data_IF_093886491883
#
_entry.id   IF_093886491883
#
_cell.length_a   1.000
_cell.length_b   1.000
_cell.length_c   1.000
_cell.angle_alpha   90.00
_cell.angle_beta   90.00
_cell.angle_gamma   90.00
#
_symmetry.space_group_name_H-M   'P 1'
#
loop_
_entity.id
_entity.type
_entity.pdbx_description
1 polymer ?
#
# COMPACT_ATOMS: atom_id res chain seq x y z
N UNK A 1 -18.97 2.68 39.26
CA UNK A 1 -20.44 3.47 38.90
C UNK A 1 -19.86 4.37 37.96
N UNK A 2 -19.90 4.10 36.61
CA UNK A 2 -20.02 5.07 35.36
C UNK A 2 -20.59 6.15 35.76
N UNK A 3 -19.01 7.26 36.11
CA UNK A 3 -19.22 8.92 35.40
C UNK A 3 -20.38 9.21 34.42
N UNK A 4 -21.69 10.10 34.26
CA UNK A 4 -21.91 10.78 33.89
C UNK A 4 -21.26 10.87 32.97
N UNK A 5 -21.54 10.59 31.16
CA UNK A 5 -21.22 10.55 30.15
C UNK A 5 -21.31 12.05 29.52
N UNK A 6 -20.47 13.04 30.20
CA UNK A 6 -20.28 14.47 29.32
C UNK A 6 -20.02 14.64 28.40
N UNK A 7 -21.20 15.16 27.42
CA UNK A 7 -21.40 15.52 26.06
C UNK A 7 -20.75 16.62 26.31
N UNK A 8 -20.24 17.07 25.03
CA UNK A 8 -19.54 18.33 24.53
C UNK A 8 -20.23 18.78 23.04
N UNK A 9 -20.87 19.82 23.06
CA UNK A 9 -21.36 20.40 21.89
C UNK A 9 -20.28 21.11 20.83
N UNK A 10 -19.73 20.39 19.49
CA UNK A 10 -19.22 21.16 18.84
C UNK A 10 -19.49 21.41 17.51
N UNK A 11 -19.31 23.42 17.99
CA UNK A 11 -19.81 24.02 17.03
C UNK A 11 -18.90 24.78 15.85
N UNK A 12 -19.46 24.26 14.52
CA UNK A 12 -18.70 24.93 13.72
C UNK A 12 -20.05 25.55 12.50
N UNK A 13 -19.50 26.71 12.25
CA UNK A 13 -20.27 27.76 11.30
C UNK A 13 -22.10 27.61 11.97
N UNK A 14 -22.95 26.97 11.29
CA UNK A 14 -24.52 27.00 11.82
C UNK A 14 -24.79 25.63 12.20
N UNK A 15 -23.69 24.80 12.03
CA UNK A 15 -24.24 23.64 12.61
C UNK A 15 -23.49 23.08 14.12
N UNK A 16 -24.65 21.99 15.12
CA UNK A 16 -23.35 21.76 16.66
C UNK A 16 -23.60 20.31 16.14
N UNK A 17 -22.58 19.85 16.66
CA UNK A 17 -22.55 18.28 16.90
C UNK A 17 -22.21 17.89 18.58
N UNK A 18 -22.83 16.86 18.85
CA UNK A 18 -23.02 16.60 20.19
C UNK A 18 -22.18 15.24 20.54
N UNK A 19 -21.09 15.43 21.59
CA UNK A 19 -19.93 14.16 21.28
C UNK A 19 -19.54 13.66 23.13
N UNK A 20 -18.73 12.81 22.69
CA UNK A 20 -19.16 12.12 24.24
C UNK A 20 -17.33 12.83 24.52
N UNK A 21 -17.08 13.46 25.71
CA UNK A 21 -15.87 14.46 25.74
C UNK A 21 -15.28 12.98 26.44
N UNK A 22 -15.14 11.83 26.85
CA UNK A 22 -14.51 11.02 26.79
C UNK A 22 -13.50 10.53 25.67
N UNK A 23 -14.56 9.93 24.12
CA UNK A 23 -14.47 9.96 23.29
C UNK A 23 -13.15 10.85 22.33
N UNK A 24 -13.78 11.99 22.24
CA UNK A 24 -12.86 13.06 22.25
C UNK A 24 -10.89 12.99 22.65
N UNK A 25 -11.20 13.20 23.89
CA UNK A 25 -10.06 12.94 24.57
C UNK A 25 -9.32 11.04 23.76
N UNK A 26 -10.25 10.77 24.16
CA UNK A 26 -9.39 9.56 23.22
C UNK A 26 -8.64 9.25 22.31
N UNK A 27 -9.53 9.53 21.25
CA UNK A 27 -9.07 9.61 19.83
C UNK A 27 -8.23 11.06 19.41
N UNK A 28 -8.31 11.99 20.22
CA UNK A 28 -7.89 13.50 19.79
C UNK A 28 -7.02 13.60 20.56
N UNK A 29 -5.54 13.79 20.15
CA UNK A 29 -4.60 14.58 20.58
C UNK A 29 -4.92 16.43 20.54
N UNK A 30 -5.63 16.94 20.22
CA UNK A 30 -6.13 18.09 20.26
C UNK A 30 -7.04 18.35 21.13
N UNK A 31 -7.99 17.38 21.80
CA UNK A 31 -9.44 17.66 22.81
C UNK A 31 -8.77 17.36 23.85
N UNK A 32 -7.59 16.49 23.79
CA UNK A 32 -6.88 16.12 25.33
C UNK A 32 -6.11 17.21 25.50
N UNK A 33 -5.17 17.96 24.57
CA UNK A 33 -4.52 18.87 25.16
C UNK A 33 -5.60 19.84 25.23
N UNK A 34 -7.17 20.69 25.14
CA UNK A 34 -7.48 21.50 25.01
C UNK A 34 -7.63 21.32 26.40
N UNK A 35 -8.41 20.11 26.90
CA UNK A 35 -8.94 19.69 28.01
C UNK A 35 -8.48 19.68 29.60
N UNK A 36 -7.04 19.78 29.07
CA UNK A 36 -5.70 19.12 30.01
C UNK A 36 -4.93 20.66 30.16
N UNK A 37 -5.51 21.62 29.77
CA UNK A 37 -4.27 22.59 29.46
C UNK A 37 -4.84 23.77 30.26
N UNK A 38 -6.47 23.23 31.54
CA UNK A 38 -6.47 24.32 32.19
C UNK A 38 -7.11 25.88 31.99
N UNK A 39 -7.17 25.93 30.50
CA UNK A 39 -7.87 27.55 29.61
C UNK A 39 -9.28 27.49 30.22
N UNK A 40 -9.79 28.86 29.66
CA UNK A 40 -11.12 28.64 30.04
C UNK A 40 -12.01 27.71 29.32
N UNK A 41 -11.97 27.34 27.94
CA UNK A 41 -12.21 26.62 27.11
C UNK A 41 -12.46 24.88 27.97
N UNK A 42 -11.32 24.93 28.18
CA UNK A 42 -11.58 23.83 29.28
C UNK A 42 -12.31 23.48 30.22
N UNK A 43 -13.56 24.29 30.71
CA UNK A 43 -14.83 24.47 31.45
C UNK A 43 -15.58 24.51 30.77
N UNK A 44 -15.52 24.68 29.64
CA UNK A 44 -17.07 25.01 28.51
C UNK A 44 -17.37 23.77 28.11
N UNK A 45 -18.76 23.53 27.69
CA UNK A 45 -18.91 22.43 27.30
C UNK A 45 -20.04 22.67 25.84
N UNK A 46 -18.91 23.93 25.42
CA UNK A 46 -18.97 23.97 23.74
C UNK A 46 -18.11 24.57 23.23
N UNK A 47 -17.22 23.67 22.11
CA UNK A 47 -16.15 24.40 21.25
C UNK A 47 -16.50 24.60 20.26
N UNK A 48 -15.55 25.80 19.68
CA UNK A 48 -16.12 26.39 18.43
C UNK A 48 -14.74 25.98 17.53
N UNK A 49 -14.74 25.45 16.42
CA UNK A 49 -14.31 25.08 15.28
C UNK A 49 -14.32 25.91 13.99
N UNK A 50 -13.34 26.43 12.81
CA UNK A 50 -13.18 27.48 12.29
C UNK A 50 -12.30 26.94 11.39
N UNK A 51 -12.29 27.07 10.01
CA UNK A 51 -11.50 26.67 9.17
C UNK A 51 -11.36 25.15 8.40
N UNK A 52 -12.20 24.54 9.08
CA UNK A 52 -12.49 22.97 8.83
C UNK A 52 -13.58 22.63 7.92
N UNK A 53 -13.55 21.48 6.74
CA UNK A 53 -14.69 21.40 6.24
C UNK A 53 -15.59 20.88 7.01
N UNK A 54 -16.94 20.96 6.57
CA UNK A 54 -17.99 20.13 7.16
C UNK A 54 -17.90 18.74 6.83
N UNK A 55 -17.98 18.20 5.53
CA UNK A 55 -18.07 16.99 5.30
C UNK A 55 -16.61 16.09 6.13
N UNK A 56 -15.41 16.59 6.15
CA UNK A 56 -14.14 16.11 7.25
C UNK A 56 -14.79 16.51 8.74
N UNK A 57 -15.55 16.98 9.03
CA UNK A 57 -15.82 17.44 10.66
C UNK A 57 -16.38 15.78 10.85
N UNK A 58 -17.77 15.77 10.10
CA UNK A 58 -18.56 14.80 9.95
C UNK A 58 -18.09 13.03 10.21
N UNK A 59 -17.15 13.04 8.91
CA UNK A 59 -16.54 11.95 8.92
C UNK A 59 -15.17 11.70 10.39
N UNK A 60 -14.71 12.54 10.32
CA UNK A 60 -13.87 12.60 11.96
C UNK A 60 -14.56 12.33 13.00
N UNK A 61 -16.19 12.79 13.30
CA UNK A 61 -16.92 12.84 14.86
C UNK A 61 -17.46 11.55 14.33
N UNK A 62 -17.87 11.01 12.81
CA UNK A 62 -18.68 9.62 12.76
C UNK A 62 -17.36 8.65 13.44
N UNK A 63 -16.44 8.57 12.93
CA UNK A 63 -14.78 7.89 13.82
C UNK A 63 -14.71 7.91 15.02
N UNK A 64 -14.86 8.71 15.78
CA UNK A 64 -14.90 9.14 16.88
C UNK A 64 -15.71 8.45 17.68
N UNK A 65 -17.19 8.51 17.28
CA UNK A 65 -18.05 7.20 17.91
C UNK A 65 -18.53 6.02 17.50
N UNK A 66 -17.86 5.41 16.33
CA UNK A 66 -18.12 4.31 15.99
C UNK A 66 -16.83 3.10 15.79
N UNK A 67 -15.17 4.38 15.70
CA UNK A 67 -14.72 3.76 15.49
C UNK A 67 -14.24 3.17 14.10
N UNK A 68 -14.95 3.58 13.46
CA UNK A 68 -15.20 3.45 11.79
C UNK A 68 -15.72 4.90 10.74
N UNK A 69 -14.52 4.53 9.75
CA UNK A 69 -14.48 5.68 8.48
C UNK A 69 -14.74 4.93 7.39
N UNK A 70 -15.43 5.10 6.48
CA UNK A 70 -15.47 5.27 5.19
C UNK A 70 -14.22 5.81 4.19
N UNK A 71 -13.25 5.17 3.49
CA UNK A 71 -11.96 6.13 2.95
C UNK A 71 -12.57 5.82 1.26
N UNK A 72 -13.35 7.39 0.88
CA UNK A 72 -13.97 7.69 -0.44
C UNK A 72 -13.07 8.44 -0.93
N UNK A 73 -12.42 8.46 -2.34
CA UNK A 73 -11.31 9.44 -2.32
C UNK A 73 -11.76 10.86 -2.73
N UNK A 74 -13.67 11.35 -3.15
CA UNK A 74 -13.82 12.58 -2.91
C UNK A 74 -14.03 13.30 -1.46
N UNK A 75 -13.81 12.42 -0.44
CA UNK A 75 -13.69 13.26 0.99
C UNK A 75 -12.23 12.98 1.24
N UNK A 76 -11.53 12.72 0.47
CA UNK A 76 -10.02 12.71 1.30
C UNK A 76 -9.56 13.65 1.70
N UNK A 77 -9.31 14.26 0.54
CA UNK A 77 -8.90 16.08 1.80
C UNK A 77 -9.10 16.33 2.66
N UNK A 78 -10.53 16.54 2.64
CA UNK A 78 -11.73 16.87 4.07
C UNK A 78 -11.19 15.78 4.88
N UNK A 79 -10.78 14.74 4.60
CA UNK A 79 -10.52 13.76 6.00
C UNK A 79 -9.11 13.70 6.55
N UNK A 80 -8.30 13.95 5.46
CA UNK A 80 -7.16 13.83 6.33
C UNK A 80 -6.91 15.14 6.63
N UNK A 81 -7.27 16.42 6.38
CA UNK A 81 -7.12 18.00 6.74
C UNK A 81 -7.30 18.06 8.06
N UNK A 82 -9.06 17.20 8.26
CA UNK A 82 -9.70 17.51 9.48
C UNK A 82 -8.81 16.25 10.39
N UNK A 83 -8.68 15.20 9.81
CA UNK A 83 -8.35 14.33 10.55
C UNK A 83 -6.83 14.64 11.28
N UNK A 84 -6.01 15.75 10.40
CA UNK A 84 -4.53 16.23 10.73
C UNK A 84 -4.74 17.40 11.64
N UNK A 85 -5.37 18.08 11.40
CA UNK A 85 -5.67 19.47 12.60
C UNK A 85 -5.90 19.35 13.86
N UNK A 86 -7.14 17.95 13.83
CA UNK A 86 -7.75 17.67 15.04
C UNK A 86 -6.88 16.48 15.78
N UNK A 87 -5.81 16.22 15.39
CA UNK A 87 -4.60 15.27 15.66
C UNK A 87 -5.09 13.78 16.08
N UNK A 88 -6.26 13.41 15.03
CA UNK A 88 -6.64 11.97 15.51
C UNK A 88 -6.09 11.38 14.63
N UNK A 89 -4.87 11.17 14.90
CA UNK A 89 -3.50 10.03 14.44
C UNK A 89 -4.19 8.74 14.40
N UNK A 90 -5.36 8.23 15.16
CA UNK A 90 -6.35 6.60 14.93
C UNK A 90 -6.47 6.34 12.98
N UNK A 91 -7.00 7.54 12.52
CA UNK A 91 -7.30 7.69 11.03
C UNK A 91 -6.54 7.53 10.14
N UNK A 92 -5.42 8.35 10.72
CA UNK A 92 -4.30 8.55 9.60
C UNK A 92 -3.59 7.00 9.57
N UNK A 93 -3.60 6.48 10.46
CA UNK A 93 -2.70 5.37 10.85
C UNK A 93 -3.87 4.23 9.77
N UNK A 94 -4.80 3.95 9.95
CA UNK A 94 -6.03 3.33 9.00
C UNK A 94 -5.79 3.52 7.69
N UNK A 95 -5.59 5.19 7.16
CA UNK A 95 -5.08 5.20 5.66
C UNK A 95 -3.60 4.49 5.60
N UNK A 96 -3.13 4.66 6.27
CA UNK A 96 -1.56 3.35 6.07
C UNK A 96 -2.45 1.93 4.90
N UNK A 97 -3.27 1.23 5.42
CA UNK A 97 -3.94 0.03 4.85
C UNK A 97 -4.87 0.20 3.97
N UNK A 98 -5.46 1.42 3.54
CA UNK A 98 -6.47 2.21 2.26
C UNK A 98 -5.90 2.90 1.41
N UNK A 99 -4.38 3.03 1.22
CA UNK A 99 -3.49 3.36 -0.02
C UNK A 99 -3.43 2.67 -1.26
N UNK A 100 -4.17 2.77 -1.75
CA UNK A 100 -4.48 1.80 -3.46
C UNK A 100 -4.24 2.70 -4.70
N UNK A 101 -3.85 2.15 -5.82
CA UNK A 101 -3.59 2.20 -7.07
C UNK A 101 -4.50 3.60 -7.25
N UNK A 102 -5.57 4.12 -7.37
CA UNK A 102 -6.35 5.44 -7.34
C UNK A 102 -6.10 6.55 -6.47
N UNK A 103 -5.54 6.18 -5.43
CA UNK A 103 -5.69 7.24 -4.39
C UNK A 103 -4.62 7.70 -3.95
N UNK A 104 -2.97 6.95 -4.49
CA UNK A 104 -1.79 6.98 -3.59
C UNK A 104 -1.13 8.17 -4.15
N UNK A 105 -1.49 8.85 -5.33
CA UNK A 105 -0.68 9.89 -5.41
C UNK A 105 -1.44 11.22 -4.58
N UNK A 106 -2.74 11.54 -4.35
CA UNK A 106 -3.54 11.93 -4.00
C UNK A 106 -3.00 12.27 -2.56
N UNK A 107 -3.13 10.79 -1.91
CA UNK A 107 -2.70 11.05 -0.29
C UNK A 107 -1.48 11.51 0.11
N UNK A 108 -0.63 10.63 -1.33
CA UNK A 108 0.76 11.36 -0.97
C UNK A 108 0.60 13.00 -0.99
N UNK A 109 0.35 13.72 -1.92
CA UNK A 109 0.10 15.25 -1.89
C UNK A 109 -0.36 15.85 -0.82
N UNK A 110 -1.67 15.26 -0.18
CA UNK A 110 -2.02 15.52 0.88
C UNK A 110 -1.08 15.39 2.38
N UNK A 111 -0.52 14.23 2.12
CA UNK A 111 0.26 13.98 3.30
C UNK A 111 1.27 15.03 3.49
N UNK A 112 2.03 15.78 2.61
CA UNK A 112 2.97 16.80 1.81
C UNK A 112 2.83 17.91 2.72
N UNK A 113 1.28 18.30 2.04
CA UNK A 113 0.33 19.64 2.81
C UNK A 113 0.50 19.67 4.25
N UNK A 114 0.10 17.92 4.69
CA UNK A 114 -0.57 18.27 6.21
C UNK A 114 0.41 17.69 6.84
N UNK A 115 1.93 17.32 6.38
CA UNK A 115 3.16 17.07 7.28
C UNK A 115 3.29 15.33 7.67
N UNK A 116 2.19 14.38 7.31
CA UNK A 116 1.98 13.33 7.80
C UNK A 116 3.14 12.44 7.65
N UNK A 117 4.42 12.69 7.71
CA UNK A 117 5.25 11.76 7.22
C UNK A 117 5.25 10.09 7.17
N UNK A 118 4.49 9.33 8.20
CA UNK A 118 4.37 8.03 7.67
C UNK A 118 3.61 7.74 6.51
N UNK A 119 2.79 8.29 6.64
CA UNK A 119 1.49 8.54 5.46
C UNK A 119 2.14 8.25 3.89
N UNK A 120 3.19 9.81 4.17
CA UNK A 120 3.93 10.09 2.94
C UNK A 120 4.83 8.55 2.73
N UNK A 121 5.40 8.41 3.57
CA UNK A 121 6.51 7.05 3.12
C UNK A 121 5.84 6.10 2.80
N UNK A 122 4.60 5.74 3.60
CA UNK A 122 3.53 4.36 2.87
C UNK A 122 3.12 5.22 1.37
N UNK A 123 2.81 5.92 0.88
CA UNK A 123 2.48 6.19 -0.49
C UNK A 123 3.69 5.81 -1.29
N UNK A 124 5.46 6.73 -1.28
CA UNK A 124 6.68 6.36 -1.76
C UNK A 124 6.68 4.99 -1.89
N UNK A 125 6.60 4.38 -0.79
CA UNK A 125 6.45 2.62 -0.46
C UNK A 125 6.13 1.57 -1.36
N UNK A 126 4.53 2.14 -1.85
CA UNK A 126 3.48 1.48 -2.18
C UNK A 126 3.71 1.89 -3.28
N UNK A 127 3.79 3.40 -4.01
CA UNK A 127 4.27 3.20 -5.28
C UNK A 127 5.34 2.51 -5.84
N UNK A 128 6.98 2.45 -5.07
CA UNK A 128 7.52 2.04 -5.84
C UNK A 128 7.41 0.29 -5.96
N UNK A 129 6.61 -0.21 -5.05
CA UNK A 129 6.29 -1.71 -5.09
C UNK A 129 4.97 -1.84 -6.36
N UNK A 130 4.39 -0.92 -6.61
CA UNK A 130 3.70 -0.82 -7.52
C UNK A 130 4.12 0.12 -9.31
N UNK A 131 5.15 0.09 -9.40
CA UNK A 131 6.13 1.02 -10.34
C UNK A 131 5.74 0.70 -11.56
N UNK A 132 5.65 -0.34 -12.35
CA UNK A 132 4.94 -0.56 -13.87
C UNK A 132 3.86 -0.25 -14.10
N UNK A 133 2.51 -0.45 -12.74
CA UNK A 133 1.74 -0.34 -12.92
C UNK A 133 1.04 1.26 -12.55
N UNK A 134 1.86 2.26 -11.99
CA UNK A 134 2.01 3.91 -11.79
C UNK A 134 2.79 4.19 -13.07
N UNK A 135 3.67 3.78 -13.94
CA UNK A 135 4.05 4.31 -15.06
C UNK A 135 2.56 4.67 -16.37
N UNK A 136 1.28 4.21 -16.00
CA UNK A 136 0.47 3.95 -17.05
C UNK A 136 -0.41 4.84 -16.70
N UNK A 137 -0.42 5.66 -15.73
CA UNK A 137 -1.23 6.72 -14.35
C UNK A 137 -0.85 8.02 -15.04
N UNK A 138 -1.98 8.99 -15.20
CA UNK A 138 -1.99 10.21 -15.49
C UNK A 138 -0.90 10.95 -14.58
N UNK A 139 -2.10 10.49 -13.23
CA UNK A 139 -1.21 11.55 -11.94
C UNK A 139 -0.28 11.09 -11.42
N UNK A 140 0.07 9.84 -12.31
CA UNK A 140 1.72 9.44 -11.39
C UNK A 140 2.85 10.61 -12.27
N UNK A 141 2.36 10.95 -13.42
CA UNK A 141 3.35 11.77 -14.58
C UNK A 141 3.07 13.38 -13.77
N UNK A 142 2.33 13.88 -13.26
CA UNK A 142 1.97 15.25 -12.17
C UNK A 142 2.99 15.08 -11.29
N UNK A 143 3.52 13.57 -10.79
CA UNK A 143 4.80 14.44 -9.82
C UNK A 143 5.97 15.03 -10.49
N UNK A 144 6.90 15.93 -9.30
CA UNK A 144 7.97 15.83 -9.76
C UNK A 144 8.86 14.99 -10.23
N UNK A 145 10.06 15.28 -11.08
CA UNK A 145 10.77 14.34 -12.09
C UNK A 145 11.65 13.96 -11.05
N UNK A 146 12.48 14.65 -9.53
CA UNK A 146 13.33 13.97 -8.75
C UNK A 146 12.19 13.16 -7.90
N UNK A 147 11.21 13.17 -7.72
CA UNK A 147 10.39 12.55 -7.05
C UNK A 147 9.82 11.22 -7.91
N UNK A 148 9.86 10.77 -9.19
CA UNK A 148 9.74 10.00 -9.66
C UNK A 148 10.94 9.35 -9.73
N UNK A 149 11.96 9.32 -9.81
CA UNK A 149 13.12 9.33 -9.73
C UNK A 149 13.64 8.40 -7.85
N UNK A 150 13.51 8.79 -7.28
CA UNK A 150 12.79 8.50 -5.67
C UNK A 150 12.45 7.82 -5.70
N UNK A 151 11.35 6.89 -6.11
CA UNK A 151 10.16 6.37 -6.35
C UNK A 151 11.44 4.89 -6.92
N UNK A 152 11.92 5.07 -8.27
CA UNK A 152 12.59 4.15 -9.09
C UNK A 152 13.66 4.04 -8.59
N UNK A 153 14.31 4.42 -7.82
CA UNK A 153 15.73 4.51 -7.03
C UNK A 153 15.26 3.44 -5.43
N UNK A 154 14.10 3.80 -4.86
CA UNK A 154 13.40 2.99 -3.69
C UNK A 154 12.68 1.38 -4.61
N UNK A 155 12.67 1.26 -5.15
CA UNK A 155 11.77 0.07 -6.57
C UNK A 155 13.72 -0.65 -6.52
N UNK A 156 14.79 0.15 -6.66
CA UNK A 156 15.84 -0.66 -7.01
C UNK A 156 16.69 -0.92 -5.80
N UNK A 157 16.60 -0.22 -4.47
CA UNK A 157 17.28 -0.92 -3.08
C UNK A 157 16.82 -2.18 -3.07
N UNK A 158 17.76 -2.50 -2.45
CA UNK A 158 17.65 -4.19 -2.05
C UNK A 158 18.93 -5.16 -1.91
N UNK A 159 19.07 -6.16 -1.71
CA UNK A 159 20.54 -7.62 -2.01
C UNK A 159 19.98 -8.19 -3.40
N UNK A 160 20.99 -7.73 -4.87
CA UNK A 160 20.73 -8.33 -5.53
C UNK A 160 20.50 -9.95 -5.41
N UNK A 161 20.10 -10.71 -5.54
CA UNK A 161 19.55 -11.80 -5.48
C UNK A 161 19.42 -12.88 -6.88
N UNK A 162 20.46 -14.14 -6.88
CA UNK A 162 20.17 -14.90 -8.01
C UNK A 162 18.84 -15.73 -7.56
N UNK A 163 17.89 -15.88 -8.64
CA UNK A 163 16.36 -16.05 -8.74
C UNK A 163 16.63 -17.32 -9.68
N UNK A 164 16.46 -18.65 -9.48
CA UNK A 164 16.12 -19.77 -10.13
C UNK A 164 14.24 -19.78 -10.28
N UNK A 165 14.10 -20.30 -11.40
CA UNK A 165 12.44 -20.09 -11.95
C UNK A 165 12.46 -21.78 -12.86
N UNK A 166 11.81 -22.78 -12.24
CA UNK A 166 11.85 -23.68 -13.20
C UNK A 166 10.83 -25.17 -12.25
N UNK A 167 10.54 -26.44 -13.07
CA UNK A 167 10.81 -27.44 -12.23
C UNK A 167 12.06 -28.23 -11.43
N UNK A 168 11.77 -28.11 -10.32
CA UNK A 168 12.89 -28.98 -9.41
C UNK A 168 12.82 -29.97 -8.87
N UNK A 169 11.94 -31.02 -9.23
CA UNK A 169 11.69 -32.21 -9.12
C UNK A 169 12.99 -32.94 -8.91
N UNK A 170 13.66 -33.69 -8.56
CA UNK A 170 14.31 -34.70 -8.26
C UNK A 170 15.97 -33.94 -8.60
N UNK A 171 15.72 -32.79 -8.75
CA UNK A 171 17.27 -32.33 -8.13
C UNK A 171 17.99 -32.08 -6.65
N UNK A 172 18.99 -32.56 -6.50
CA UNK A 172 20.03 -33.29 -5.46
C UNK A 172 20.06 -31.91 -4.60
N UNK A 173 18.97 -30.79 -4.56
CA UNK A 173 18.54 -29.88 -3.60
C UNK A 173 18.15 -30.32 -2.00
N UNK A 174 19.00 -30.20 -1.35
CA UNK A 174 18.38 -30.83 0.15
C UNK A 174 17.46 -29.66 0.46
N UNK A 175 16.05 -30.20 -0.19
CA UNK A 175 14.83 -28.63 0.39
C UNK A 175 14.18 -29.96 0.95
N UNK A 176 13.15 -29.23 1.97
CA UNK A 176 12.77 -29.89 3.06
C UNK A 176 11.41 -30.61 2.43
N UNK A 177 10.63 -31.62 2.74
CA UNK A 177 10.10 -32.54 1.75
C UNK A 177 8.50 -31.72 2.43
N UNK A 178 8.29 -30.80 1.41
CA UNK A 178 7.16 -31.13 0.72
C UNK A 178 6.13 -31.92 -0.36
N UNK A 179 4.94 -32.25 -0.17
CA UNK A 179 4.21 -32.73 -1.19
C UNK A 179 4.06 -31.95 -2.79
N UNK A 180 4.41 -30.49 -2.41
CA UNK A 180 4.52 -30.26 -4.30
C UNK A 180 6.10 -29.55 -4.69
N UNK A 181 6.53 -29.90 -5.67
CA UNK A 181 7.92 -29.00 -5.97
C UNK A 181 7.96 -27.56 -5.46
N UNK A 182 9.11 -27.11 -5.18
CA UNK A 182 9.26 -25.10 -5.29
C UNK A 182 9.36 -24.79 -6.67
N UNK A 183 8.59 -24.19 -7.35
CA UNK A 183 8.67 -23.44 -8.53
C UNK A 183 10.27 -22.51 -8.60
N UNK A 184 9.92 -21.11 -7.17
CA UNK A 184 11.22 -20.48 -7.68
C UNK A 184 12.13 -20.55 -6.32
N UNK A 185 13.36 -20.77 -6.16
CA UNK A 185 14.23 -20.84 -5.87
C UNK A 185 15.08 -19.58 -5.60
N UNK A 186 15.86 -18.94 -4.48
CA UNK A 186 16.47 -18.01 -4.38
C UNK A 186 17.99 -18.81 -3.53
N UNK A 187 19.05 -18.04 -4.61
CA UNK A 187 20.87 -18.35 -3.94
C UNK A 187 20.75 -17.75 -2.61
N UNK A 188 20.99 -17.82 -1.41
CA UNK A 188 21.55 -17.75 0.15
C UNK A 188 23.42 -17.55 -0.23
N UNK A 189 23.68 -16.42 -0.56
CA UNK A 189 25.38 -16.76 -0.25
C UNK A 189 26.31 -16.84 0.95
N UNK A 190 25.33 -16.53 1.87
CA UNK A 190 25.67 -16.63 3.16
C UNK A 190 26.08 -18.41 3.66
N UNK A 191 24.99 -19.25 3.26
CA UNK A 191 25.11 -20.45 3.56
C UNK A 191 25.17 -21.48 2.35
N UNK A 192 25.88 -20.52 0.72
CA UNK A 192 25.84 -21.31 -0.21
C UNK A 192 24.98 -22.44 -0.62
N UNK A 193 23.78 -22.12 -0.45
CA UNK A 193 22.61 -22.94 -0.77
C UNK A 193 21.36 -22.01 -1.37
N UNK A 194 20.54 -23.21 -2.22
CA UNK A 194 18.92 -22.68 -2.45
C UNK A 194 18.43 -22.95 -1.86
N UNK A 195 17.51 -21.97 -1.76
CA UNK A 195 16.53 -21.76 -0.62
C UNK A 195 15.02 -21.61 -1.43
N UNK A 196 13.78 -22.32 -1.02
CA UNK A 196 12.77 -21.30 -1.37
C UNK A 196 12.25 -20.44 -1.53
N UNK A 197 11.78 -19.93 -2.28
CA UNK A 197 11.42 -18.39 -2.52
C UNK A 197 9.61 -18.72 -2.53
N UNK A 198 8.97 -19.15 -3.66
CA UNK A 198 7.39 -19.25 -3.92
C UNK A 198 7.03 -20.16 -4.85
N UNK A 199 6.19 -21.03 -4.74
CA UNK A 199 5.38 -21.65 -5.37
C UNK A 199 3.94 -21.17 -6.32
N UNK A 200 4.36 -19.85 -6.26
CA UNK A 200 3.13 -19.24 -7.06
C UNK A 200 3.70 -19.14 -8.95
N UNK A 201 4.06 -19.81 -9.14
CA UNK A 201 4.02 -20.20 -10.88
C UNK A 201 2.52 -20.37 -10.76
N UNK A 202 2.16 -19.34 -12.37
CA UNK A 202 1.12 -19.19 -13.33
C UNK A 202 0.93 -20.67 -13.85
N UNK A 203 -0.01 -21.17 -13.37
CA UNK A 203 -0.71 -22.42 -13.96
C UNK A 203 -0.12 -22.59 -15.30
N UNK A 204 -0.47 -21.80 -16.35
CA UNK A 204 -0.08 -22.15 -18.06
C UNK A 204 1.65 -21.84 -18.02
N UNK A 205 2.33 -21.66 -16.76
CA UNK A 205 3.81 -21.50 -16.85
C UNK A 205 4.60 -22.75 -15.92
N UNK A 206 3.53 -23.84 -15.85
CA UNK A 206 4.11 -25.29 -15.38
C UNK A 206 4.27 -26.14 -16.52
N UNK A 207 4.73 -26.66 -16.36
CA UNK A 207 5.83 -27.80 -17.05
C UNK A 207 6.40 -27.34 -18.52
N UNK A 208 6.34 -26.29 -18.49
CA UNK A 208 7.46 -25.33 -19.75
C UNK A 208 8.78 -25.33 -20.05
N UNK A 209 9.13 -25.19 -20.95
CA UNK A 209 10.52 -25.20 -21.11
C UNK A 209 11.09 -24.12 -22.03
N UNK A 210 12.37 -23.78 -22.13
CA UNK A 210 12.49 -22.79 -23.01
C UNK A 210 12.31 -21.26 -22.84
N UNK A 211 12.30 -20.81 -21.88
CA UNK A 211 11.92 -19.76 -20.99
C UNK A 211 12.73 -18.42 -22.16
N UNK A 212 11.91 -17.47 -22.59
CA UNK A 212 12.74 -16.20 -22.41
C UNK A 212 12.66 -15.47 -21.08
N UNK A 213 14.22 -14.63 -20.54
CA UNK A 213 13.92 -14.20 -19.01
C UNK A 213 14.31 -12.83 -19.41
N UNK A 214 14.28 -12.04 -18.61
CA UNK A 214 14.91 -10.36 -18.63
C UNK A 214 14.32 -9.82 -17.16
N UNK A 215 15.16 -9.33 -16.77
CA UNK A 215 15.04 -8.16 -15.70
C UNK A 215 14.85 -6.61 -16.43
N UNK A 216 13.91 -6.09 -15.47
CA UNK A 216 13.49 -4.61 -15.78
C UNK A 216 12.92 -4.21 -14.64
N UNK A 217 13.78 -2.70 -14.00
CA UNK A 217 13.20 -2.33 -12.92
C UNK A 217 13.01 -3.34 -11.68
N UNK A 218 13.46 -4.02 -11.40
CA UNK A 218 13.73 -5.42 -10.33
C UNK A 218 12.22 -6.11 -10.62
N UNK A 219 11.44 -6.11 -11.59
CA UNK A 219 10.87 -6.93 -12.15
C UNK A 219 11.19 -8.52 -13.00
N UNK A 220 11.14 -9.76 -12.83
CA UNK A 220 11.10 -10.61 -13.66
C UNK A 220 10.43 -10.66 -14.59
N UNK A 221 10.38 -10.94 -15.47
CA UNK A 221 9.81 -11.12 -17.09
C UNK A 221 10.25 -12.69 -17.61
N UNK A 222 9.28 -13.45 -17.95
CA UNK A 222 9.50 -14.59 -18.45
C UNK A 222 8.60 -14.65 -19.62
N UNK A 223 8.83 -14.81 -20.55
CA UNK A 223 7.97 -15.07 -22.04
C UNK A 223 8.46 -16.18 -22.95
N UNK A 224 7.55 -16.78 -23.07
CA UNK A 224 6.74 -18.05 -24.54
C UNK A 224 7.56 -19.24 -23.82
N UNK A 225 8.28 -19.83 -24.38
CA UNK A 225 8.74 -21.42 -24.00
C UNK A 225 7.85 -22.18 -24.81
N UNK A 226 7.89 -23.34 -24.64
CA UNK A 226 7.51 -24.96 -25.34
C UNK A 226 6.80 -26.07 -24.23
N UNK A 227 5.49 -26.40 -24.65
CA UNK A 227 5.51 -27.93 -23.94
C UNK A 227 6.21 -28.92 -24.48
N UNK A 228 6.24 -30.52 -23.95
CA UNK A 228 6.68 -31.73 -24.42
C UNK A 228 5.88 -31.87 -26.07
N UNK A 229 4.62 -31.26 -26.03
CA UNK A 229 3.26 -31.82 -26.99
C UNK A 229 3.67 -30.59 -28.51
N UNK A 230 5.05 -29.82 -28.49
CA UNK A 230 5.08 -29.11 -29.16
C UNK A 230 4.26 -28.15 -29.38
N UNK A 231 3.70 -27.91 -28.58
CA UNK A 231 2.82 -26.49 -28.16
C UNK A 231 3.55 -25.67 -27.64
N UNK A 232 3.78 -24.41 -28.59
CA UNK A 232 4.34 -22.98 -28.31
C UNK A 232 3.49 -21.77 -27.82
N UNK A 233 4.52 -21.48 -26.08
CA UNK A 233 3.23 -20.90 -25.60
C UNK A 233 3.71 -19.55 -25.96
N UNK A 234 2.50 -18.71 -26.31
CA UNK A 234 2.45 -16.73 -26.44
C UNK A 234 2.31 -16.23 -24.98
N UNK A 235 2.77 -16.42 -24.12
CA UNK A 235 2.52 -15.67 -22.78
C UNK A 235 3.42 -15.16 -22.57
N UNK A 236 3.44 -13.74 -22.01
CA UNK A 236 4.39 -13.34 -21.07
C UNK A 236 3.59 -12.75 -19.48
N UNK A 237 4.80 -13.03 -18.56
CA UNK A 237 4.50 -12.86 -17.11
C UNK A 237 5.48 -12.36 -16.49
N UNK A 238 5.46 -11.44 -15.83
CA UNK A 238 5.89 -10.35 -14.76
C UNK A 238 5.98 -10.45 -13.41
N UNK A 239 6.66 -11.18 -13.00
CA UNK A 239 6.98 -11.25 -11.61
C UNK A 239 7.48 -10.27 -10.70
N UNK A 240 6.78 -9.67 -9.50
CA UNK A 240 6.70 -8.57 -9.04
C UNK A 240 7.69 -9.19 -7.45
N UNK A 241 8.80 -9.05 -7.35
CA UNK A 241 8.95 -9.62 -5.96
C UNK A 241 8.80 -8.79 -4.92
N UNK A 242 8.56 -7.58 -4.53
CA UNK A 242 7.79 -6.59 -3.64
C UNK A 242 6.74 -7.25 -3.23
N UNK A 243 6.12 -8.13 -4.03
CA UNK A 243 4.66 -8.17 -3.61
C UNK A 243 4.58 -9.88 -3.64
N UNK A 244 5.50 -10.48 -4.11
CA UNK A 244 5.29 -11.88 -4.16
C UNK A 244 4.22 -12.25 -5.60
N UNK A 245 4.10 -11.78 -5.99
CA UNK A 245 3.13 -11.74 -6.96
C UNK A 245 3.35 -11.94 -9.09
N UNK A 246 2.81 -12.70 -9.38
CA UNK A 246 2.92 -12.83 -10.48
C UNK A 246 1.52 -12.06 -11.49
N UNK A 247 1.81 -11.65 -12.59
CA UNK A 247 0.71 -10.54 -14.03
C UNK A 247 1.30 -10.83 -15.25
N UNK A 248 0.04 -11.67 -15.78
CA UNK A 248 0.17 -11.73 -16.89
C UNK A 248 0.11 -10.20 -17.70
N UNK A 249 0.55 -10.32 -18.74
CA UNK A 249 1.38 -8.95 -19.16
C UNK A 249 0.35 -8.85 -20.95
N UNK A 250 0.50 -10.03 -21.79
CA UNK A 250 -0.22 -10.13 -22.93
C UNK A 250 0.19 -11.31 -23.81
N UNK A 251 -0.77 -11.64 -24.66
CA UNK A 251 -0.07 -12.91 -25.57
C UNK A 251 0.64 -12.37 -26.46
N UNK A 252 1.71 -12.82 -26.69
CA UNK A 252 2.54 -12.64 -28.05
C UNK A 252 1.95 -12.88 -29.34
N UNK A 253 2.87 -11.56 -29.87
CA UNK A 253 1.66 -11.71 -31.36
C UNK A 253 2.31 -12.83 -32.23
N UNK A 254 3.36 -13.19 -31.88
CA UNK A 254 4.21 -14.26 -32.91
C UNK A 254 4.67 -15.23 -31.72
N UNK A 255 4.32 -16.86 -32.17
CA UNK A 255 5.04 -17.85 -31.13
C UNK A 255 6.72 -17.86 -31.19
N UNK A 256 6.95 -18.20 -30.26
CA UNK A 256 8.39 -17.84 -30.14
C UNK A 256 9.02 -19.30 -29.64
N UNK A 257 9.20 -20.62 -30.36
CA UNK A 257 9.62 -21.68 -30.36
C UNK A 257 11.07 -21.57 -30.20
N UNK A 258 12.24 -22.39 -29.90
CA UNK A 258 13.43 -22.02 -29.72
C UNK A 258 13.65 -22.39 -31.22
N UNK A 259 14.79 -21.93 -31.91
CA UNK A 259 15.71 -22.25 -33.03
C UNK A 259 16.71 -23.49 -32.95
#
# INVERSE_FOLDING_TARGET
MSSPEKLIEIVMDNRSYNVSKSKLIEKSDYFRALYSSGMREAGEDSVQLQGLSVSGLELVLEFINTSKVEVVNETLEDLIETASFLQVTPILKLLLSEIRLDNCVEVFNLSEVYGTHELRMACLKFMSCHYHPMLRRPEFHTLPAELREQIREMRMRGMATLVAVGDFVGTCLDLADQDEPWSMLRYGEQEQRWKPLANNLPPDMVNVRGYGSAVLDNYLFIVGGYRMASQEIAAAHCYNPCRNEWTHIASLNQKKGPH
#
